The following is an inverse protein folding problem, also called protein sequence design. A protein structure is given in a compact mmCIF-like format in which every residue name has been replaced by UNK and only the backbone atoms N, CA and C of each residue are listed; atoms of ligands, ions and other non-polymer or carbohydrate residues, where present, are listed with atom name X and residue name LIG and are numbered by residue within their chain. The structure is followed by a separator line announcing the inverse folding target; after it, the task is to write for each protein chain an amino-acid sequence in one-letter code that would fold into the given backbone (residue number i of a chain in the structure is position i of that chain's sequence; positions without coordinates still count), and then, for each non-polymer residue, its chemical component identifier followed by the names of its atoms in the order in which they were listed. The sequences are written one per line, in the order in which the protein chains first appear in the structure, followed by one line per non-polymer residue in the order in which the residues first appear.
data_IF_760001652937
#
_entry.id   IF_760001652937
#
_cell.length_a   1.000
_cell.length_b   1.000
_cell.length_c   1.000
_cell.angle_alpha   90.00
_cell.angle_beta   90.00
_cell.angle_gamma   90.00
#
_symmetry.space_group_name_H-M   'P 1'
#
loop_
_entity.id
_entity.type
_entity.pdbx_description
1 polymer ?
#
# COMPACT_ATOMS: atom_id res chain seq x y z
N UNK A 1 -24.28 7.97 -7.46
CA UNK A 1 -24.38 6.36 -6.00
C UNK A 1 -23.65 5.45 -6.66
N UNK A 2 -22.68 5.78 -5.79
CA UNK A 2 -21.64 4.39 -5.94
C UNK A 2 -21.65 3.90 -4.29
N UNK A 3 -22.03 2.51 -5.04
CA UNK A 3 -22.42 1.08 -4.00
C UNK A 3 -21.32 0.31 -3.79
N UNK A 4 -20.34 0.48 -2.65
CA UNK A 4 -18.97 -0.22 -2.67
C UNK A 4 -19.85 -1.34 -2.00
N UNK A 5 -19.34 -2.67 -2.34
CA UNK A 5 -19.99 -4.16 -2.29
C UNK A 5 -18.55 -4.17 -0.74
N UNK A 6 -18.90 -4.11 0.58
CA UNK A 6 -17.82 -4.66 1.86
C UNK A 6 -17.41 -6.19 1.42
N UNK A 7 -16.13 -6.12 0.54
CA UNK A 7 -15.39 -7.45 0.08
C UNK A 7 -14.50 -7.07 1.13
N UNK A 8 -14.10 -8.65 2.03
CA UNK A 8 -13.36 -8.32 3.34
C UNK A 8 -11.36 -8.51 3.25
N UNK A 9 -11.55 -7.56 2.49
CA UNK A 9 -10.58 -7.28 1.40
C UNK A 9 -9.84 -5.60 2.68
N UNK A 10 -8.63 -6.07 3.07
CA UNK A 10 -8.09 -4.92 3.70
C UNK A 10 -7.81 -3.20 2.71
N UNK A 11 -8.04 -2.08 3.07
CA UNK A 11 -8.37 -0.97 2.07
C UNK A 11 -6.10 -0.70 2.19
N UNK A 12 -6.51 -0.25 1.14
CA UNK A 12 -4.51 0.32 1.08
C UNK A 12 -5.26 1.05 -0.08
N UNK A 13 -4.44 2.76 -0.01
CA UNK A 13 -4.74 4.11 -0.76
C UNK A 13 -3.03 5.01 -0.31
N UNK A 14 -2.51 5.45 -1.24
CA UNK A 14 -1.89 6.32 -1.71
C UNK A 14 -2.60 7.73 -1.09
N UNK A 15 -3.56 7.92 -1.40
CA UNK A 15 -4.45 9.09 -1.81
C UNK A 15 -4.59 9.50 -0.50
N UNK A 16 -4.56 10.66 0.62
CA UNK A 16 -4.77 11.64 1.67
C UNK A 16 -6.25 11.40 1.79
N UNK A 17 -7.11 11.54 0.72
CA UNK A 17 -8.13 12.23 0.84
C UNK A 17 -9.21 10.66 0.90
N UNK A 18 -8.76 9.94 0.35
CA UNK A 18 -9.39 8.38 0.61
C UNK A 18 -8.55 7.93 1.84
N UNK A 19 -7.45 7.63 2.32
CA UNK A 19 -7.35 7.49 3.71
C UNK A 19 -8.03 8.07 5.08
N UNK A 20 -7.76 9.39 4.61
CA UNK A 20 -9.01 10.72 5.84
C UNK A 20 -10.62 9.94 5.78
N UNK A 21 -11.40 9.87 4.80
CA UNK A 21 -12.34 9.55 4.60
C UNK A 21 -12.56 7.85 5.35
N UNK A 22 -11.49 7.20 5.13
CA UNK A 22 -11.48 5.48 5.79
C UNK A 22 -11.20 5.93 7.26
N UNK A 23 -10.60 6.78 7.80
CA UNK A 23 -10.37 7.08 9.36
C UNK A 23 -11.30 7.67 9.98
N UNK A 24 -12.14 8.32 9.28
CA UNK A 24 -13.21 8.89 9.84
C UNK A 24 -14.69 8.28 9.92
N UNK A 25 -14.41 6.90 9.07
CA UNK A 25 -15.62 5.85 9.10
C UNK A 25 -14.95 4.89 9.82
N UNK A 26 -14.41 4.96 10.13
CA UNK A 26 -13.62 3.54 10.92
C UNK A 26 -13.31 1.84 9.87
N UNK A 27 -13.16 3.07 9.00
CA UNK A 27 -12.37 1.67 8.00
C UNK A 27 -11.14 0.99 8.20
N UNK A 28 -10.25 0.37 8.40
CA UNK A 28 -9.11 -0.12 8.81
C UNK A 28 -8.20 -0.06 7.80
N UNK A 29 -7.18 0.90 7.34
CA UNK A 29 -6.55 0.69 6.26
C UNK A 29 -5.26 0.19 6.85
N UNK A 30 -4.20 -0.30 5.33
CA UNK A 30 -3.00 -0.90 5.48
C UNK A 30 -2.17 -0.06 4.75
N UNK A 31 -0.76 0.57 5.32
CA UNK A 31 -0.26 1.33 4.48
C UNK A 31 0.83 0.16 3.79
N UNK A 32 1.04 1.04 2.52
CA UNK A 32 1.52 0.32 1.70
C UNK A 32 3.10 0.13 2.00
N UNK A 33 4.06 0.74 2.40
CA UNK A 33 4.89 0.60 3.17
C UNK A 33 5.06 -0.80 4.39
N UNK A 34 4.19 -0.70 4.98
CA UNK A 34 3.89 -2.07 5.89
C UNK A 34 3.66 -3.42 5.17
N UNK A 35 2.72 -3.41 3.66
CA UNK A 35 2.27 -4.57 3.63
C UNK A 35 3.92 -4.75 2.81
N UNK A 36 4.89 -3.73 1.98
CA UNK A 36 5.92 -4.37 1.48
C UNK A 36 6.82 -4.43 2.38
N UNK A 37 7.22 -3.83 3.63
CA UNK A 37 7.70 -4.80 4.66
C UNK A 37 7.76 -5.55 5.19
N UNK A 38 6.57 -6.34 4.91
CA UNK A 38 5.90 -8.03 5.36
C UNK A 38 6.60 -8.47 4.50
N UNK A 39 6.46 -8.34 3.47
CA UNK A 39 6.65 -9.38 2.48
C UNK A 39 8.24 -9.49 2.49
N UNK A 40 9.13 -8.58 2.57
CA UNK A 40 10.41 -8.92 2.81
C UNK A 40 10.62 -9.74 4.23
N UNK A 41 10.23 -9.07 5.05
CA UNK A 41 11.14 -9.23 6.75
C UNK A 41 9.86 -11.16 6.74
N UNK A 42 9.15 -11.58 5.98
CA UNK A 42 8.38 -13.14 5.97
C UNK A 42 9.46 -14.06 4.76
N UNK A 43 9.72 -13.22 3.87
CA UNK A 43 10.85 -13.68 3.08
C UNK A 43 9.75 -14.30 1.91
N UNK A 44 8.61 -13.78 1.90
CA UNK A 44 8.16 -14.12 0.23
C UNK A 44 8.47 -13.26 -0.49
N UNK A 45 9.24 -12.50 -0.59
CA UNK A 45 10.17 -11.57 -1.15
C UNK A 45 11.55 -11.37 -1.27
N UNK A 46 12.16 -10.96 -1.93
CA UNK A 46 13.23 -10.02 -1.75
C UNK A 46 14.02 -9.38 -1.95
N UNK A 47 14.95 -8.83 -1.21
CA UNK A 47 14.67 -7.30 -1.52
C UNK A 47 14.68 -6.70 -3.34
N UNK A 48 15.26 -6.99 -3.84
CA UNK A 48 15.25 -7.02 -4.86
C UNK A 48 13.91 -6.89 -5.70
N UNK A 49 12.90 -8.19 -5.78
CA UNK A 49 11.60 -8.39 -5.95
C UNK A 49 10.68 -7.06 -5.26
N UNK A 50 10.87 -6.97 -3.63
CA UNK A 50 10.08 -6.17 -3.53
C UNK A 50 10.41 -4.22 -4.06
N UNK A 51 11.53 -4.24 -4.60
CA UNK A 51 11.90 -3.02 -5.29
C UNK A 51 11.06 -3.31 -6.57
N UNK A 52 11.25 -3.98 -7.32
CA UNK A 52 10.65 -4.36 -8.73
C UNK A 52 9.18 -4.07 -8.32
N UNK A 53 8.89 -4.53 -7.11
CA UNK A 53 7.12 -4.19 -6.88
C UNK A 53 6.61 -2.86 -6.85
N UNK A 54 7.65 -2.29 -5.97
CA UNK A 54 7.35 -0.39 -6.27
C UNK A 54 7.78 0.23 -7.31
N UNK A 55 8.71 -0.10 -8.33
CA UNK A 55 8.78 0.60 -9.87
C UNK A 55 7.39 0.49 -10.49
N UNK A 56 7.00 -1.29 -10.32
CA UNK A 56 5.90 -1.51 -10.87
C UNK A 56 4.66 -0.77 -10.90
N UNK A 57 4.35 -0.44 -9.63
CA UNK A 57 3.15 0.74 -9.30
C UNK A 57 3.55 1.49 -9.61
N UNK A 58 4.51 2.59 -8.95
CA UNK A 58 4.93 3.76 -9.60
C UNK A 58 4.78 4.01 -11.30
N UNK A 59 4.89 2.97 -11.93
CA UNK A 59 5.26 3.28 -13.67
C UNK A 59 3.46 3.23 -14.07
N UNK A 60 3.15 2.33 -12.90
CA UNK A 60 1.39 1.84 -13.57
C UNK A 60 0.15 2.84 -13.28
N UNK A 61 0.78 3.54 -12.01
CA UNK A 61 0.02 4.56 -11.18
C UNK A 61 0.05 5.94 -11.53
N UNK A 62 1.16 6.26 -11.97
CA UNK A 62 2.59 7.52 -12.55
C UNK A 62 2.24 8.27 -11.72
N UNK A 63 3.04 7.50 -10.21
CA UNK A 63 3.44 7.87 -9.38
C UNK A 63 4.44 7.94 -8.38
N UNK A 64 4.97 8.24 -7.51
CA UNK A 64 6.43 8.01 -6.60
C UNK A 64 5.76 7.96 -5.38
N UNK A 65 6.38 6.71 -4.92
CA UNK A 65 6.77 6.01 -3.56
C UNK A 65 7.48 6.83 -2.43
N UNK A 66 6.94 7.60 -1.26
CA UNK A 66 7.91 8.60 -0.86
C UNK A 66 8.26 7.42 0.50
N UNK A 67 9.81 7.92 0.75
CA UNK A 67 10.45 6.79 2.08
C UNK A 67 10.26 5.71 1.61
N UNK A 68 11.02 5.22 0.69
CA UNK A 68 10.83 3.94 -0.06
C UNK A 68 12.01 3.16 0.81
N UNK A 69 12.71 3.56 1.26
CA UNK A 69 14.29 3.16 2.29
C UNK A 69 13.11 2.90 3.41
N UNK A 70 12.18 3.76 3.94
CA UNK A 70 11.41 3.16 5.15
C UNK A 70 11.07 1.44 4.87
N UNK A 71 11.04 0.72 3.79
CA UNK A 71 10.51 -0.20 3.49
C UNK A 71 11.55 -1.31 3.70
N UNK A 72 13.15 -1.04 3.57
CA UNK A 72 13.75 -1.99 3.96
C UNK A 72 14.86 -1.53 5.69
N UNK A 73 14.71 -0.63 6.05
CA UNK A 73 15.30 -0.58 7.59
C UNK A 73 14.63 -1.39 8.50
#
# INVERSE_FOLDING_TARGET
ISICRHRKYIFSSIDAAALRFADENGVETLVLHSILRSLQESGLQSKEEVREIITKIEKKDNTRIKDVDAVFR
#
